data_IF_429924943904
#
_entry.id   IF_429924943904
#
_cell.length_a   1.000
_cell.length_b   1.000
_cell.length_c   1.000
_cell.angle_alpha   90.00
_cell.angle_beta   90.00
_cell.angle_gamma   90.00
#
_symmetry.space_group_name_H-M   'P 1'
#
loop_
_entity.id
_entity.type
_entity.pdbx_description
1 polymer ?
#
# COMPACT_ATOMS: atom_id res chain seq x y z
N UNK A 1 6.79 15.17 -2.13
CA UNK A 1 7.53 13.88 -2.43
C UNK A 1 6.28 13.02 -2.26
N UNK A 2 6.17 11.87 -2.54
CA UNK A 2 5.20 10.24 -3.08
C UNK A 2 5.56 9.52 -2.04
N UNK A 3 4.99 8.49 -1.29
CA UNK A 3 5.41 7.14 -1.50
C UNK A 3 4.32 6.37 -2.34
N UNK A 4 4.64 5.49 -2.61
CA UNK A 4 4.91 4.37 -3.27
C UNK A 4 4.87 2.89 -2.36
N UNK A 5 3.81 2.22 -2.49
CA UNK A 5 4.09 0.57 -1.89
C UNK A 5 4.33 -0.05 -3.21
N UNK A 6 5.48 -1.08 -3.21
CA UNK A 6 5.91 -1.61 -4.29
C UNK A 6 5.52 -3.30 -3.89
N UNK A 7 4.13 -3.83 -4.45
CA UNK A 7 3.73 -4.88 -4.18
C UNK A 7 4.62 -6.11 -4.79
N UNK A 8 5.61 -7.00 -3.92
CA UNK A 8 6.31 -8.03 -4.57
C UNK A 8 5.34 -9.54 -5.22
N UNK A 9 5.66 -10.21 -6.07
CA UNK A 9 4.92 -11.15 -6.69
C UNK A 9 5.23 -12.13 -5.62
N UNK A 10 4.07 -12.93 -5.07
CA UNK A 10 3.79 -14.19 -4.78
C UNK A 10 3.46 -15.64 -5.83
N UNK A 11 3.89 -16.44 -5.50
CA UNK A 11 3.30 -17.98 -6.04
C UNK A 11 2.07 -17.96 -5.34
N UNK A 12 2.00 -18.27 -4.23
CA UNK A 12 0.91 -18.32 -3.56
C UNK A 12 -0.03 -17.48 -2.68
N UNK A 13 -1.56 -17.37 -3.23
CA UNK A 13 -1.89 -16.30 -2.37
C UNK A 13 -2.48 -16.63 -1.40
N UNK A 14 -2.13 -17.76 -0.51
CA UNK A 14 -2.00 -17.90 1.29
C UNK A 14 -1.45 -17.59 1.69
N UNK A 15 0.15 -17.24 1.11
CA UNK A 15 1.08 -16.73 1.88
C UNK A 15 0.95 -14.92 2.41
N UNK A 16 1.66 -14.69 3.25
CA UNK A 16 2.22 -13.56 3.68
C UNK A 16 2.02 -12.40 2.85
N UNK A 17 1.26 -10.95 2.39
CA UNK A 17 2.00 -10.75 1.46
C UNK A 17 3.36 -9.83 1.66
N UNK A 18 3.91 -9.60 0.73
CA UNK A 18 5.04 -8.70 0.98
C UNK A 18 5.42 -7.35 0.21
N UNK A 19 5.44 -6.17 0.50
CA UNK A 19 5.47 -4.60 -0.10
C UNK A 19 6.70 -4.41 0.33
N UNK A 20 7.30 -3.41 -0.16
CA UNK A 20 7.94 -2.55 0.54
C UNK A 20 7.67 -0.73 0.10
N UNK A 21 8.25 0.27 1.05
CA UNK A 21 7.71 1.76 0.86
C UNK A 21 8.49 2.02 0.10
N UNK A 22 8.65 2.97 -0.56
CA UNK A 22 9.59 3.63 -1.19
C UNK A 22 8.51 5.59 -1.72
N UNK A 23 9.53 6.38 -1.28
CA UNK A 23 10.03 7.78 -1.37
C UNK A 23 10.26 7.87 -2.59
N UNK A 24 9.17 8.79 -3.72
CA UNK A 24 9.73 9.37 -4.83
C UNK A 24 9.88 10.80 -5.24
N UNK A 25 10.57 11.34 -5.95
CA UNK A 25 10.43 13.30 -5.73
C UNK A 25 9.59 13.22 -7.00
N UNK A 26 8.19 14.02 -6.56
CA UNK A 26 7.00 14.20 -8.00
C UNK A 26 7.52 14.68 -9.05
N UNK A 27 8.95 15.66 -9.04
CA UNK A 27 9.28 16.09 -10.40
C UNK A 27 9.96 15.50 -11.22
N UNK A 28 10.21 13.65 -10.32
CA UNK A 28 10.95 13.04 -11.52
C UNK A 28 10.03 11.92 -12.33
N UNK A 29 8.44 12.62 -12.01
CA UNK A 29 7.21 12.30 -12.61
C UNK A 29 7.32 10.36 -12.48
N UNK A 30 7.12 9.76 -11.20
CA UNK A 30 7.28 8.60 -11.18
C UNK A 30 6.23 7.72 -12.00
N UNK A 31 6.38 6.34 -12.26
CA UNK A 31 4.98 5.95 -12.53
C UNK A 31 4.36 4.91 -11.30
N UNK A 32 2.89 4.72 -11.09
CA UNK A 32 2.16 4.26 -10.14
C UNK A 32 1.02 4.32 -10.22
N UNK A 33 0.20 3.06 -9.98
CA UNK A 33 -1.43 3.07 -10.08
C UNK A 33 -1.72 3.56 -9.15
N UNK A 34 -3.07 3.66 -8.72
CA UNK A 34 -3.78 4.33 -7.60
C UNK A 34 -4.78 3.66 -6.93
N UNK A 35 -4.57 2.97 -5.80
CA UNK A 35 -4.86 1.91 -5.04
C UNK A 35 -6.38 2.88 -4.98
N UNK A 36 -8.17 2.49 -5.52
CA UNK A 36 -8.82 2.87 -4.44
C UNK A 36 -9.96 1.49 -4.09
N UNK A 37 -10.24 1.67 -2.35
CA UNK A 37 -10.89 0.64 -2.14
C UNK A 37 -11.87 0.98 -1.25
N UNK A 38 -12.93 0.37 -0.51
CA UNK A 38 -13.79 0.33 0.47
C UNK A 38 -13.22 0.39 1.31
N UNK A 39 -12.73 1.17 2.55
CA UNK A 39 -12.61 1.36 3.86
C UNK A 39 -12.72 0.16 4.76
N UNK A 40 -12.16 -0.99 5.51
CA UNK A 40 -12.72 -1.73 6.18
C UNK A 40 -12.91 -1.39 7.60
N UNK A 41 -13.52 -2.46 8.39
CA UNK A 41 -13.36 -2.31 9.71
C UNK A 41 -11.77 -2.82 10.31
N UNK A 42 -11.26 -2.03 11.56
CA UNK A 42 -10.17 -2.11 12.09
C UNK A 42 -10.61 -3.32 12.84
N UNK A 43 -11.87 -4.02 13.33
CA UNK A 43 -11.97 -4.94 13.91
C UNK A 43 -10.99 -6.46 12.94
N UNK A 44 -10.74 -7.08 13.75
CA UNK A 44 -9.56 -7.89 12.79
C UNK A 44 -8.79 -8.11 11.69
N UNK A 45 -7.61 -6.97 11.75
CA UNK A 45 -6.65 -6.78 10.97
C UNK A 45 -5.86 -7.93 10.22
N UNK A 46 -5.27 -7.83 9.20
CA UNK A 46 -4.76 -8.72 8.42
C UNK A 46 -3.14 -8.00 8.84
N UNK A 47 -2.65 -8.79 8.68
CA UNK A 47 -0.39 -8.23 8.99
C UNK A 47 0.29 -9.29 7.47
N UNK A 48 0.44 -7.56 6.76
CA UNK A 48 1.50 -8.11 6.13
C UNK A 48 2.97 -7.83 6.41
N UNK A 49 4.02 -7.76 5.39
CA UNK A 49 5.32 -7.65 5.49
C UNK A 49 5.83 -6.23 4.80
N UNK A 50 6.00 -5.41 5.43
CA UNK A 50 6.11 -4.14 5.05
C UNK A 50 7.63 -3.87 5.22
N UNK A 51 8.45 -3.96 4.16
CA UNK A 51 10.10 -3.65 4.64
C UNK A 51 10.50 -4.43 5.48
N UNK A 52 10.40 -5.69 5.56
CA UNK A 52 10.50 -6.53 5.90
C UNK A 52 10.06 -6.59 7.72
N UNK A 53 9.12 -5.69 8.16
CA UNK A 53 8.12 -5.95 9.67
C UNK A 53 7.16 -5.96 9.39
N UNK A 54 6.16 -6.51 10.16
CA UNK A 54 4.57 -7.06 9.94
C UNK A 54 4.00 -5.92 10.45
N UNK A 55 3.23 -5.52 9.65
CA UNK A 55 2.33 -3.94 9.40
C UNK A 55 0.87 -4.81 9.37
N UNK A 56 0.15 -3.87 9.86
CA UNK A 56 -1.51 -4.08 10.14
C UNK A 56 -1.93 -3.81 9.33
N UNK A 57 -2.96 -4.46 8.71
CA UNK A 57 -4.01 -3.62 7.63
C UNK A 57 -5.38 -3.93 7.88
N UNK A 58 -6.62 -3.26 7.14
CA UNK A 58 -7.87 -3.68 7.34
C UNK A 58 -8.07 -4.90 6.25
N UNK A 59 -8.74 -6.15 6.40
CA UNK A 59 -8.94 -7.08 5.47
C UNK A 59 -9.51 -6.72 4.16
N UNK A 60 -9.94 -5.49 3.91
CA UNK A 60 -10.17 -5.28 2.97
C UNK A 60 -9.01 -4.49 2.21
N UNK A 61 -7.96 -4.31 2.80
CA UNK A 61 -6.81 -3.90 1.93
C UNK A 61 -6.13 -5.52 1.60
N UNK A 62 -6.21 -6.01 2.87
CA UNK A 62 -6.16 -7.60 2.31
C UNK A 62 -6.59 -8.13 0.98
N UNK A 63 -7.76 -7.84 0.92
CA UNK A 63 -8.11 -8.78 -0.32
C UNK A 63 -8.06 -8.00 -1.51
N UNK A 64 -8.02 -6.21 -1.29
CA UNK A 64 -7.78 -5.38 -2.61
C UNK A 64 -5.94 -6.07 -2.75
N UNK A 65 -5.10 -6.00 -2.14
CA UNK A 65 -3.56 -6.43 -2.29
C UNK A 65 -3.65 -7.81 -2.96
N UNK A 66 -4.47 -8.79 -2.73
CA UNK A 66 -4.81 -10.17 -3.35
C UNK A 66 -5.01 -10.13 -4.30
N UNK A 67 -6.23 -9.19 -4.48
CA UNK A 67 -6.56 -9.27 -5.95
C UNK A 67 -5.67 -8.70 -7.02
N UNK A 68 -4.96 -7.64 -6.58
CA UNK A 68 -3.85 -7.32 -7.18
C UNK A 68 -2.47 -7.74 -7.71
N UNK A 69 -2.36 -8.83 -6.64
CA UNK A 69 -1.40 -9.94 -6.89
C UNK A 69 -0.96 -10.41 -7.69
N UNK A 70 0.06 -10.04 -9.14
CA UNK A 70 0.58 -10.49 -10.12
C UNK A 70 1.58 -11.89 -9.83
N UNK A 71 2.15 -12.44 -10.30
CA UNK A 71 2.61 -13.66 -9.83
C UNK A 71 4.05 -14.07 -10.30
N UNK A 72 4.34 -12.66 -11.24
CA UNK A 72 5.94 -12.57 -11.69
C UNK A 72 6.19 -11.09 -11.73
N UNK A 73 5.74 -9.71 -11.62
CA UNK A 73 6.07 -9.05 -11.26
C UNK A 73 5.46 -8.03 -10.53
N UNK A 74 6.68 -7.09 -9.65
CA UNK A 74 6.25 -6.05 -9.07
C UNK A 74 5.35 -4.80 -9.17
N UNK A 75 4.32 -4.51 -8.62
CA UNK A 75 3.75 -3.71 -8.80
C UNK A 75 3.52 -2.34 -8.08
N UNK A 76 3.68 -1.33 -8.53
CA UNK A 76 4.04 -0.01 -8.05
C UNK A 76 2.14 0.53 -7.54
N UNK A 77 2.41 0.86 -6.35
CA UNK A 77 0.73 1.24 -5.42
C UNK A 77 1.33 2.47 -4.56
N UNK A 78 0.48 3.16 -5.34
CA UNK A 78 -0.23 4.68 -3.94
C UNK A 78 -1.00 4.08 -3.60
N UNK A 79 -1.39 3.37 -2.24
CA UNK A 79 -2.33 2.83 -1.68
C UNK A 79 -2.42 4.32 -0.01
N UNK A 80 -3.20 4.71 0.08
CA UNK A 80 -3.55 5.84 1.40
C UNK A 80 -2.92 5.56 2.52
N UNK A 81 -3.39 4.13 3.14
CA UNK A 81 -3.35 3.38 4.07
C UNK A 81 -1.68 3.05 4.84
N UNK A 82 -0.99 2.88 3.92
CA UNK A 82 0.23 2.80 3.99
C UNK A 82 1.59 4.31 3.32
N UNK A 83 0.66 4.70 2.29
CA UNK A 83 1.80 5.98 1.72
C UNK A 83 1.65 7.01 2.95
N UNK A 84 0.15 7.21 3.45
CA UNK A 84 0.25 8.23 4.19
C UNK A 84 0.54 8.04 5.60
N UNK A 85 1.24 9.23 6.44
CA UNK A 85 1.33 8.91 7.64
C UNK A 85 -0.09 9.14 8.52
N UNK A 86 -0.68 8.17 8.95
CA UNK A 86 -2.18 8.14 9.60
C UNK A 86 -2.08 9.30 10.75
N UNK A 87 -1.26 9.25 11.43
CA UNK A 87 -1.21 9.57 12.82
C UNK A 87 -0.60 11.35 12.61
N UNK A 88 0.17 11.45 11.63
CA UNK A 88 0.08 13.18 10.91
C UNK A 88 -1.40 13.55 10.27
N UNK A 89 -1.79 14.14 10.65
CA UNK A 89 -3.17 14.99 10.03
C UNK A 89 -2.57 16.14 8.87
N UNK A 90 -1.58 16.80 9.69
CA UNK A 90 -1.13 17.52 8.83
C UNK A 90 -0.83 17.14 7.19
N UNK A 91 0.38 16.09 7.50
CA UNK A 91 0.09 15.01 6.27
C UNK A 91 -0.69 14.59 5.38
N UNK A 92 -1.92 13.75 5.75
CA UNK A 92 -2.63 13.25 5.63
C UNK A 92 -3.80 14.42 4.74
N UNK A 93 -4.13 15.78 5.40
CA UNK A 93 -4.65 17.14 4.70
C UNK A 93 -3.71 17.30 3.56
N UNK A 94 -2.23 17.20 3.50
CA UNK A 94 -1.56 17.56 2.33
C UNK A 94 -1.69 16.47 1.26
N UNK A 95 -1.36 15.14 1.49
CA UNK A 95 -1.41 14.25 0.84
C UNK A 95 -3.08 13.99 0.02
N UNK A 96 -3.60 13.66 0.94
CA UNK A 96 -4.79 13.79 -0.04
C UNK A 96 -5.71 14.61 -0.74
N UNK A 97 -5.13 15.98 -0.89
CA UNK A 97 -5.49 17.33 -1.34
C UNK A 97 -4.27 17.03 -3.14
N UNK A 98 -3.95 16.50 -2.71
CA UNK A 98 -2.49 16.46 -4.10
C UNK A 98 -3.41 14.90 -5.23
N UNK A 99 -4.49 14.24 -4.64
CA UNK A 99 -5.94 13.53 -5.87
C UNK A 99 -6.70 14.49 -5.90
#
# INVERSE_FOLDING_TARGET
EIRVAILHPATNLADSMHCSLTTFNLSNNPSYDVLSYAWGSDSNPAVITLSGFGYRITQNLDSALRYLLHTTEDRSLWIDALAINQFDHVEKSVQVKMM
#
